data_IF_417144935279
#
_entry.id   IF_417144935279
#
_cell.length_a   1.000
_cell.length_b   1.000
_cell.length_c   1.000
_cell.angle_alpha   90.00
_cell.angle_beta   90.00
_cell.angle_gamma   90.00
#
_symmetry.space_group_name_H-M   'P 1'
#
loop_
_entity.id
_entity.type
_entity.pdbx_description
1 polymer ?
#
# COMPACT_ATOMS: atom_id res chain seq x y z
N UNK A 1 47.54 -69.49 22.97
CA UNK A 1 48.11 -68.85 21.49
C UNK A 1 46.91 -67.95 21.50
N UNK A 2 46.48 -66.55 22.12
CA UNK A 2 45.55 -66.12 21.78
C UNK A 2 45.63 -65.07 20.12
N UNK A 3 44.88 -66.02 19.32
CA UNK A 3 45.08 -65.53 17.63
C UNK A 3 44.83 -63.52 17.60
N UNK A 4 46.01 -63.24 17.02
CA UNK A 4 46.14 -62.07 16.90
C UNK A 4 45.21 -61.20 15.54
N UNK A 5 43.78 -62.23 15.55
CA UNK A 5 42.96 -61.77 14.29
C UNK A 5 41.87 -61.55 15.77
N UNK A 6 41.96 -62.13 16.77
CA UNK A 6 40.49 -61.82 17.37
C UNK A 6 40.83 -60.23 18.14
N UNK A 7 41.38 -59.75 18.18
CA UNK A 7 41.65 -58.00 19.04
C UNK A 7 41.79 -57.41 18.00
N UNK A 8 42.37 -57.28 16.72
CA UNK A 8 41.59 -56.61 15.48
C UNK A 8 40.32 -56.33 15.33
N UNK A 9 39.34 -57.40 15.27
CA UNK A 9 37.77 -57.28 14.84
C UNK A 9 37.07 -56.82 16.10
N UNK A 10 37.16 -56.82 17.68
CA UNK A 10 36.94 -55.90 18.43
C UNK A 10 36.97 -54.61 18.74
N UNK A 11 38.34 -54.06 18.42
CA UNK A 11 38.69 -52.86 18.06
C UNK A 11 38.04 -52.04 17.06
N UNK A 12 37.67 -52.68 15.81
CA UNK A 12 36.68 -52.31 14.39
C UNK A 12 35.19 -52.21 15.07
N UNK A 13 34.92 -53.43 15.83
CA UNK A 13 33.43 -52.73 16.45
C UNK A 13 33.01 -51.53 17.55
N UNK A 14 34.31 -51.41 18.62
CA UNK A 14 33.55 -50.72 18.72
C UNK A 14 33.95 -49.48 18.69
N UNK A 15 34.84 -48.81 17.71
CA UNK A 15 34.73 -47.87 16.75
C UNK A 15 33.86 -47.49 16.10
N UNK A 16 33.34 -48.39 15.31
CA UNK A 16 31.79 -48.53 14.74
C UNK A 16 30.44 -48.28 15.48
N UNK A 17 30.59 -48.70 16.50
CA UNK A 17 29.72 -48.34 17.74
C UNK A 17 29.74 -46.92 18.10
N UNK A 18 30.96 -46.68 18.64
CA UNK A 18 31.50 -44.93 18.85
C UNK A 18 30.65 -44.13 17.69
N UNK A 19 31.28 -44.04 16.60
CA UNK A 19 31.09 -43.91 15.78
C UNK A 19 29.73 -43.28 15.00
N UNK A 20 28.35 -44.15 15.45
CA UNK A 20 27.19 -44.17 15.50
C UNK A 20 26.34 -43.85 16.74
N UNK A 21 27.00 -43.24 17.48
CA UNK A 21 26.48 -42.40 18.71
C UNK A 21 26.94 -41.04 18.26
N UNK A 22 27.79 -40.60 17.49
CA UNK A 22 28.09 -39.07 17.43
C UNK A 22 27.46 -38.81 15.90
N UNK A 23 26.67 -39.28 15.72
CA UNK A 23 25.63 -38.69 14.65
C UNK A 23 24.21 -37.95 15.03
N UNK A 24 23.67 -38.69 16.35
CA UNK A 24 22.31 -38.32 16.45
C UNK A 24 22.01 -37.12 17.55
N UNK A 25 23.28 -36.03 17.50
CA UNK A 25 23.02 -35.25 18.03
C UNK A 25 23.70 -33.59 17.07
N UNK A 26 22.72 -33.91 15.60
CA UNK A 26 22.68 -32.81 15.03
C UNK A 26 21.51 -32.26 15.03
N UNK A 27 20.82 -31.70 16.66
CA UNK A 27 19.60 -30.89 16.49
C UNK A 27 20.25 -29.79 15.77
N UNK A 28 19.55 -29.77 14.09
CA UNK A 28 19.40 -28.64 13.54
C UNK A 28 19.23 -27.22 14.38
N UNK A 29 19.93 -26.28 14.59
CA UNK A 29 19.14 -25.04 15.34
C UNK A 29 17.96 -24.83 14.31
N UNK A 30 16.71 -24.70 14.98
CA UNK A 30 15.40 -24.34 14.60
C UNK A 30 15.58 -22.79 13.93
N UNK A 31 16.32 -22.33 13.20
CA UNK A 31 16.08 -21.14 12.99
C UNK A 31 14.51 -21.06 12.61
N UNK A 32 14.30 -19.85 13.70
CA UNK A 32 12.87 -19.16 13.88
C UNK A 32 13.63 -18.06 12.57
N UNK A 33 13.82 -18.44 11.49
CA UNK A 33 13.40 -17.27 10.66
C UNK A 33 12.03 -17.07 10.48
N UNK A 34 11.62 -16.08 11.35
CA UNK A 34 10.23 -15.50 11.49
C UNK A 34 10.49 -15.33 9.71
N UNK A 35 9.78 -16.01 9.08
CA UNK A 35 9.04 -15.88 7.75
C UNK A 35 8.79 -14.02 7.54
N UNK A 36 9.57 -13.32 7.52
CA UNK A 36 8.85 -12.47 6.94
C UNK A 36 8.19 -12.54 5.51
N UNK A 37 7.03 -12.96 5.33
CA UNK A 37 6.07 -12.96 4.67
C UNK A 37 5.86 -11.42 4.00
N UNK A 38 6.30 -11.53 2.94
CA UNK A 38 6.20 -10.38 2.21
C UNK A 38 5.00 -10.14 1.82
N UNK A 39 4.15 -9.43 2.47
CA UNK A 39 2.80 -9.38 2.76
C UNK A 39 2.40 -8.62 1.17
N UNK A 40 1.83 -9.14 0.33
CA UNK A 40 1.29 -8.81 -1.06
C UNK A 40 0.53 -7.51 -0.84
N UNK A 41 0.74 -6.46 -1.12
CA UNK A 41 -0.25 -5.05 -0.97
C UNK A 41 -1.01 -5.39 -1.50
N UNK A 42 -2.49 -5.21 -0.46
CA UNK A 42 -3.98 -5.13 -0.56
C UNK A 42 -4.40 -4.46 -1.73
N UNK A 43 -5.51 -4.61 -2.55
CA UNK A 43 -6.24 -3.56 -3.25
C UNK A 43 -5.79 -2.26 -3.28
N UNK A 44 -6.23 -2.00 -2.14
CA UNK A 44 -6.51 -0.14 -1.78
C UNK A 44 -5.02 0.27 -1.58
N UNK A 45 -4.01 -0.27 -1.04
CA UNK A 45 -2.61 -0.19 -0.56
C UNK A 45 -1.77 -0.09 -2.20
N UNK A 46 -2.28 -0.94 -3.27
CA UNK A 46 -1.96 -0.57 -4.06
C UNK A 46 -2.65 0.65 -5.26
N UNK A 47 -3.19 0.60 -5.58
CA UNK A 47 -4.41 1.91 -5.92
C UNK A 47 -4.01 3.34 -4.82
N UNK A 48 -3.88 3.62 -3.78
CA UNK A 48 -3.06 4.27 -3.33
C UNK A 48 -1.76 4.71 -3.65
N UNK A 49 -1.10 3.90 -4.39
CA UNK A 49 0.66 3.81 -4.66
C UNK A 49 0.31 4.56 -5.94
N UNK A 50 -0.51 3.80 -6.78
CA UNK A 50 -0.59 4.32 -8.08
C UNK A 50 -1.23 5.70 -8.52
N UNK A 51 -2.34 6.30 -7.56
CA UNK A 51 -2.77 7.56 -7.26
C UNK A 51 -1.70 8.48 -6.55
N UNK A 52 -0.41 7.75 -5.96
CA UNK A 52 0.29 9.11 -5.78
C UNK A 52 1.37 9.78 -6.84
N UNK A 53 1.72 8.53 -7.23
CA UNK A 53 2.45 8.46 -8.91
C UNK A 53 1.20 9.98 -10.04
N UNK A 54 0.14 9.45 -9.79
CA UNK A 54 -0.81 10.42 -10.68
C UNK A 54 -1.01 11.76 -10.07
N UNK A 55 -1.11 11.62 -8.30
CA UNK A 55 -1.43 13.00 -7.69
C UNK A 55 0.04 13.93 -8.41
N UNK A 56 1.20 13.54 -7.93
CA UNK A 56 2.36 14.40 -8.25
C UNK A 56 2.72 14.93 -9.43
N UNK A 57 1.98 14.23 -10.82
CA UNK A 57 2.08 14.18 -12.25
C UNK A 57 0.88 15.70 -12.22
N UNK A 58 -0.26 15.41 -11.95
CA UNK A 58 -1.29 16.28 -12.37
C UNK A 58 -1.73 17.29 -11.29
N UNK A 59 -1.68 16.99 -10.08
CA UNK A 59 -2.45 17.44 -9.10
C UNK A 59 -1.63 18.18 -7.86
N UNK A 60 -0.83 18.11 -7.92
CA UNK A 60 0.40 18.91 -7.07
C UNK A 60 0.67 20.06 -7.12
N UNK A 61 0.55 20.62 -8.44
CA UNK A 61 0.50 22.15 -9.24
C UNK A 61 -0.38 23.22 -8.26
N UNK A 62 -1.23 22.83 -8.32
CA UNK A 62 -2.63 23.50 -7.91
C UNK A 62 -3.25 23.15 -5.96
N UNK A 63 -2.62 21.60 -6.04
CA UNK A 63 -3.40 21.19 -4.51
C UNK A 63 -2.07 21.07 -3.66
N UNK A 64 -0.75 21.82 -3.94
CA UNK A 64 0.56 21.50 -3.32
C UNK A 64 1.08 19.42 -3.05
N UNK A 65 2.15 19.57 -2.45
CA UNK A 65 2.89 18.31 -1.76
C UNK A 65 1.97 17.81 -0.33
N UNK A 66 1.41 18.88 0.16
CA UNK A 66 1.04 18.66 1.83
C UNK A 66 -0.09 18.82 1.66
N UNK A 67 -1.27 18.47 0.22
CA UNK A 67 -2.14 18.70 0.57
C UNK A 67 -3.19 19.74 0.86
N UNK A 68 -2.32 20.86 1.04
CA UNK A 68 -3.17 22.15 1.69
C UNK A 68 -3.84 23.18 0.87
N UNK A 69 -3.53 23.35 -0.72
CA UNK A 69 -3.65 24.20 -1.84
C UNK A 69 -3.07 25.25 -1.30
N UNK A 70 -3.61 26.74 -1.65
CA UNK A 70 -2.76 27.94 -1.65
C UNK A 70 -3.58 28.62 -0.30
N UNK A 71 -4.89 28.40 0.32
CA UNK A 71 -5.80 29.11 0.83
C UNK A 71 -6.72 30.00 0.18
N UNK A 72 -6.21 30.00 -1.31
CA UNK A 72 -7.36 31.32 -2.13
C UNK A 72 -8.00 30.61 -2.83
N UNK A 73 -6.91 30.06 -3.48
CA UNK A 73 -7.53 29.90 -5.84
C UNK A 73 -7.80 28.03 -5.41
N UNK A 74 -7.12 27.21 -4.49
CA UNK A 74 -7.07 26.09 -4.35
C UNK A 74 -7.43 25.38 -3.18
N UNK A 75 -8.09 24.80 -3.63
CA UNK A 75 -8.82 24.47 -1.77
C UNK A 75 -7.86 23.28 -1.37
N UNK A 76 -8.18 23.44 -0.05
CA UNK A 76 -7.52 22.05 0.88
C UNK A 76 -7.94 20.67 -0.03
N UNK A 77 -7.09 19.47 0.26
CA UNK A 77 -7.33 18.55 0.03
C UNK A 77 -7.44 17.44 1.85
N UNK A 78 -6.03 18.31 1.99
CA UNK A 78 -5.78 17.66 3.74
C UNK A 78 -6.71 17.94 4.82
N UNK A 79 -7.65 17.50 5.24
CA UNK A 79 -8.61 17.78 6.06
C UNK A 79 -9.92 17.91 5.66
N UNK A 80 -9.90 17.84 4.15
CA UNK A 80 -11.05 18.37 3.73
C UNK A 80 -12.74 17.97 3.98
N UNK A 81 -13.18 18.73 4.22
CA UNK A 81 -15.08 18.38 4.97
C UNK A 81 -15.59 17.80 3.51
N UNK A 82 -15.09 18.58 2.38
CA UNK A 82 -15.73 18.24 0.94
C UNK A 82 -15.59 16.55 0.98
N UNK A 83 -14.57 15.93 0.74
CA UNK A 83 -13.84 15.02 0.16
C UNK A 83 -14.81 13.85 1.21
N UNK A 84 -15.00 13.95 2.44
CA UNK A 84 -15.78 13.50 3.79
C UNK A 84 -16.76 13.31 3.99
N UNK A 85 -17.82 14.51 3.23
CA UNK A 85 -19.33 14.39 3.26
C UNK A 85 -19.55 14.42 1.43
N UNK A 86 -18.73 14.58 0.76
CA UNK A 86 -19.27 15.14 -0.94
C UNK A 86 -18.93 14.03 -1.72
N UNK A 87 -18.56 12.79 -1.57
CA UNK A 87 -17.66 12.00 -2.16
C UNK A 87 -18.13 11.57 -3.58
N UNK A 88 -19.57 11.91 -3.76
CA UNK A 88 -19.88 11.50 -5.45
C UNK A 88 -19.01 13.01 -5.81
N UNK A 89 -19.68 13.76 -5.22
CA UNK A 89 -19.21 15.12 -6.02
C UNK A 89 -17.50 15.50 -6.10
N UNK A 90 -17.02 14.78 -5.32
CA UNK A 90 -15.42 14.66 -5.00
C UNK A 90 -15.01 14.26 -6.63
N UNK A 91 -16.11 12.52 -6.66
CA UNK A 91 -15.35 12.05 -8.18
C UNK A 91 -15.85 12.92 -9.25
N UNK A 92 -16.92 13.64 -9.45
CA UNK A 92 -17.72 14.14 -10.68
C UNK A 92 -16.26 14.96 -10.48
N UNK A 93 -15.82 16.22 -9.31
CA UNK A 93 -15.26 17.28 -9.79
C UNK A 93 -13.60 16.69 -10.56
N UNK A 94 -13.11 15.42 -10.09
CA UNK A 94 -12.17 14.88 -10.86
C UNK A 94 -12.52 14.54 -12.28
N UNK A 95 -13.28 13.79 -12.14
CA UNK A 95 -13.94 13.07 -13.67
C UNK A 95 -13.98 14.21 -14.69
N UNK A 96 -14.76 15.28 -14.33
CA UNK A 96 -15.39 16.05 -15.70
C UNK A 96 -14.82 17.88 -15.28
N UNK A 97 -14.20 17.98 -14.13
CA UNK A 97 -13.80 19.60 -14.00
C UNK A 97 -15.31 19.61 -12.83
N UNK A 98 -14.32 21.02 -12.16
CA UNK A 98 -15.05 21.68 -11.32
C UNK A 98 -15.18 23.09 -11.88
N UNK A 99 -16.12 23.56 -11.61
CA UNK A 99 -16.61 25.30 -11.39
C UNK A 99 -17.69 25.27 -10.84
N UNK A 100 -17.75 26.45 -10.41
CA UNK A 100 -18.64 27.49 -9.70
C UNK A 100 -18.42 27.36 -8.57
N UNK A 101 -18.72 27.89 -7.53
CA UNK A 101 -18.57 28.02 -5.84
C UNK A 101 -18.62 26.71 -5.52
N UNK A 102 -17.73 26.30 -4.14
CA UNK A 102 -18.01 25.13 -3.78
C UNK A 102 -17.44 25.79 -2.42
N UNK A 103 -17.82 25.46 -1.19
CA UNK A 103 -17.31 25.73 0.42
C UNK A 103 -16.52 24.53 0.94
N UNK A 104 -15.22 24.33 0.70
CA UNK A 104 -14.44 23.54 2.12
C UNK A 104 -13.81 24.43 3.22
N UNK A 105 -13.82 23.34 4.25
CA UNK A 105 -13.71 24.13 5.59
C UNK A 105 -14.20 24.84 5.93
N UNK A 106 -15.79 25.43 5.18
CA UNK A 106 -15.87 26.69 5.74
C UNK A 106 -15.67 27.90 4.99
N UNK A 107 -14.94 27.92 4.29
CA UNK A 107 -14.29 29.17 2.79
C UNK A 107 -14.65 28.53 1.41
N UNK A 108 -15.05 29.60 1.12
CA UNK A 108 -15.58 29.90 -0.36
C UNK A 108 -14.58 29.67 -1.07
N UNK A 109 -14.42 28.62 -2.47
CA UNK A 109 -13.19 28.81 -3.48
C UNK A 109 -14.40 29.08 -4.88
N UNK A 110 -14.20 29.78 -5.36
CA UNK A 110 -14.82 29.87 -6.87
C UNK A 110 -14.22 29.97 -7.92
N UNK A 111 -13.07 28.98 -8.30
CA UNK A 111 -12.36 28.63 -9.09
C UNK A 111 -12.42 27.40 -10.17
N UNK A 112 -12.21 27.66 -11.38
CA UNK A 112 -12.19 26.20 -12.62
C UNK A 112 -10.84 25.17 -12.01
N UNK A 113 -11.44 24.13 -11.47
CA UNK A 113 -10.41 22.60 -12.32
C UNK A 113 -10.81 21.96 -12.48
N UNK A 114 -9.52 22.34 -14.34
CA UNK A 114 -9.94 21.31 -15.49
C UNK A 114 -10.11 19.96 -15.03
N UNK A 115 -10.62 18.90 -16.36
CA UNK A 115 -10.56 17.31 -15.94
C UNK A 115 -9.63 16.87 -16.17
N UNK A 116 -8.63 15.94 -15.77
CA UNK A 116 -7.23 15.99 -16.04
C UNK A 116 -7.20 15.19 -16.99
N UNK A 117 -8.47 14.34 -17.55
CA UNK A 117 -8.88 13.22 -18.49
C UNK A 117 -8.28 11.80 -18.33
N UNK A 118 -8.30 11.74 -17.08
CA UNK A 118 -7.81 10.14 -16.55
C UNK A 118 -9.30 9.35 -17.02
N UNK A 119 -8.34 7.93 -16.63
CA UNK A 119 -9.49 7.02 -17.37
C UNK A 119 -10.59 6.92 -16.12
N UNK A 120 -11.01 5.94 -15.52
CA UNK A 120 -11.96 5.56 -14.33
C UNK A 120 -11.39 4.49 -13.33
N UNK A 121 -10.46 4.12 -13.86
CA UNK A 121 -8.71 3.31 -12.38
C UNK A 121 -7.88 4.42 -12.33
N UNK A 122 -7.86 5.04 -13.02
CA UNK A 122 -6.52 6.30 -12.86
C UNK A 122 -7.48 7.27 -11.50
N UNK A 123 -9.02 7.38 -12.07
CA UNK A 123 -9.47 8.76 -11.17
C UNK A 123 -9.72 7.77 -9.80
N UNK A 124 -10.09 6.15 -9.42
CA UNK A 124 -10.16 6.00 -8.55
C UNK A 124 -8.93 5.95 -7.81
N UNK A 125 -7.74 5.42 -8.58
CA UNK A 125 -6.62 5.36 -7.75
C UNK A 125 -6.07 6.81 -7.18
N UNK A 126 -6.27 7.77 -7.68
CA UNK A 126 -5.50 9.02 -7.39
C UNK A 126 -6.97 9.60 -6.11
N UNK A 127 -7.87 9.37 -6.37
CA UNK A 127 -8.98 9.69 -5.46
C UNK A 127 -8.78 8.80 -4.08
N UNK A 128 -8.27 7.56 -4.79
CA UNK A 128 -7.77 6.32 -2.88
C UNK A 128 -6.44 6.88 -2.30
N UNK A 129 -5.77 7.76 -3.30
CA UNK A 129 -4.53 8.13 -2.51
C UNK A 129 -4.76 9.53 -2.10
N UNK A 130 -5.56 10.42 -2.23
CA UNK A 130 -5.94 12.00 -1.62
C UNK A 130 -7.09 11.90 -0.59
N UNK A 131 -7.67 10.33 -0.45
CA UNK A 131 -8.63 9.68 0.59
C UNK A 131 -7.78 9.61 1.84
N UNK A 132 -6.75 9.04 1.53
CA UNK A 132 -5.99 8.26 2.60
C UNK A 132 -4.34 9.15 2.54
N UNK A 133 -4.13 9.98 2.35
CA UNK A 133 -2.75 11.26 2.40
C UNK A 133 -3.49 11.91 3.74
N UNK A 134 -2.65 12.48 3.98
CA UNK A 134 -2.04 13.33 5.06
C UNK A 134 -2.78 13.26 6.31
N UNK A 135 -3.73 14.19 6.87
CA UNK A 135 -4.85 13.78 7.60
C UNK A 135 -5.95 12.99 7.37
N UNK A 136 -6.02 12.65 5.98
CA UNK A 136 -7.44 11.87 5.98
C UNK A 136 -7.03 10.33 5.69
N UNK A 137 -8.45 9.31 6.31
CA UNK A 137 -7.81 8.12 6.50
C UNK A 137 -9.38 8.05 5.90
N UNK A 138 -9.73 7.25 5.07
CA UNK A 138 -11.15 5.77 4.74
C UNK A 138 -10.75 4.58 4.52
N UNK A 139 -11.58 3.48 5.00
CA UNK A 139 -11.57 2.23 4.65
C UNK A 139 -12.34 1.74 3.08
N UNK A 140 -13.29 2.73 3.28
CA UNK A 140 -14.11 3.17 2.02
C UNK A 140 -13.03 2.63 0.53
N UNK A 141 -12.73 2.29 -0.04
CA UNK A 141 -11.73 2.30 -1.56
C UNK A 141 -13.26 2.87 -2.32
N UNK A 142 -12.09 3.45 -3.45
CA UNK A 142 -13.13 4.20 -4.41
C UNK A 142 -12.71 2.67 -5.89
N UNK A 143 -13.67 2.53 -6.45
CA UNK A 143 -13.20 1.67 -7.22
C UNK A 143 -14.05 2.84 -8.48
N UNK A 144 -13.43 2.01 -9.92
CA UNK A 144 -13.68 2.05 -11.19
C UNK A 144 -15.08 2.07 -11.58
N UNK A 145 -15.90 1.12 -11.27
CA UNK A 145 -17.21 0.69 -11.10
C UNK A 145 -18.25 1.93 -10.60
N UNK A 146 -17.78 2.49 -9.04
CA UNK A 146 -18.03 3.87 -8.71
C UNK A 146 -17.87 5.09 -9.65
N UNK A 147 -16.82 5.16 -10.23
CA UNK A 147 -16.46 6.07 -10.73
C UNK A 147 -17.44 6.04 -12.31
N UNK A 148 -17.42 4.85 -12.73
CA UNK A 148 -17.84 5.28 -14.07
C UNK A 148 -19.68 5.29 -14.02
N UNK A 149 -20.05 4.59 -12.96
CA UNK A 149 -21.38 5.28 -12.12
C UNK A 149 -22.20 6.66 -12.27
N UNK A 150 -20.98 7.64 -11.86
CA UNK A 150 -20.73 8.85 -12.19
C UNK A 150 -20.99 9.80 -13.17
N UNK A 151 -22.12 10.17 -13.72
CA UNK A 151 -22.70 11.43 -14.66
C UNK A 151 -22.21 12.48 -14.68
N UNK A 152 -22.04 13.11 -15.92
CA UNK A 152 -22.32 14.51 -16.19
C UNK A 152 -23.27 15.47 -15.34
#
# INVERSE_FOLDING_TARGET
>A
MISKLSIGLTVLTSLFLYYLNITSDFSSPSNNLSSNEVQQPTPLQKSIANGKELYNELCIQCHMANGKGNGTTFPPLDGSDWLKKKRTESIHSVKYGQKGEIVVNGKKFNNMMPSPGLSNEEIADVMNYVMNSWSNKTKKMITAKEVSAIKP
#
